data_IF_419485570716
#
_entry.id   IF_419485570716
#
_cell.length_a   1.000
_cell.length_b   1.000
_cell.length_c   1.000
_cell.angle_alpha   90.00
_cell.angle_beta   90.00
_cell.angle_gamma   90.00
#
_symmetry.space_group_name_H-M   'P 1'
#
loop_
_entity.id
_entity.type
_entity.pdbx_description
1 polymer ?
#
# COMPACT_ATOMS: atom_id res chain seq x y z
N UNK A 1 12.73 11.23 3.85
CA UNK A 1 12.04 10.82 2.15
C UNK A 1 11.46 12.12 1.50
N UNK A 2 11.75 12.47 0.66
CA UNK A 2 11.37 13.74 -0.14
C UNK A 2 10.07 13.89 -0.99
N UNK A 3 8.89 14.09 -0.79
CA UNK A 3 7.20 13.85 -1.33
C UNK A 3 7.13 14.81 -2.33
N UNK A 4 7.09 14.36 -3.43
CA UNK A 4 6.90 14.85 -4.81
C UNK A 4 5.59 15.91 -4.67
N UNK A 5 5.59 17.26 -4.71
CA UNK A 5 4.89 18.24 -4.43
C UNK A 5 3.24 18.33 -5.82
N UNK A 6 2.62 18.04 -5.07
CA UNK A 6 1.44 18.52 -6.54
C UNK A 6 1.57 19.36 -7.18
N UNK A 7 0.75 19.57 -8.60
CA UNK A 7 1.19 20.34 -9.47
C UNK A 7 -0.43 20.07 -10.15
N UNK A 8 -1.20 20.61 -9.94
CA UNK A 8 -2.63 20.89 -10.71
C UNK A 8 -3.05 19.97 -11.51
N UNK A 9 -1.67 19.55 -12.96
CA UNK A 9 -1.86 19.94 -14.30
C UNK A 9 -0.92 18.88 -15.19
N UNK A 10 0.14 18.05 -14.28
CA UNK A 10 0.47 16.93 -14.52
C UNK A 10 0.15 15.70 -14.94
N UNK A 11 0.76 15.03 -15.93
CA UNK A 11 -0.14 13.78 -16.25
C UNK A 11 0.75 12.71 -15.24
N UNK A 12 0.04 11.91 -14.28
CA UNK A 12 0.31 11.22 -13.28
C UNK A 12 1.72 10.51 -13.37
N UNK A 13 1.43 9.98 -14.55
CA UNK A 13 2.67 9.09 -15.34
C UNK A 13 3.81 9.45 -15.34
N UNK A 14 3.73 10.44 -16.00
CA UNK A 14 4.97 11.75 -16.32
C UNK A 14 5.31 12.16 -15.05
N UNK A 15 4.99 12.67 -14.26
CA UNK A 15 5.39 12.34 -12.37
C UNK A 15 5.75 11.36 -11.52
N UNK A 16 5.20 10.14 -11.88
CA UNK A 16 5.42 8.50 -11.64
C UNK A 16 6.83 8.49 -11.99
N UNK A 17 7.12 8.33 -13.60
CA UNK A 17 8.75 8.64 -14.21
C UNK A 17 9.29 9.07 -13.78
N UNK A 18 9.00 10.73 -13.47
CA UNK A 18 10.38 11.75 -13.04
C UNK A 18 10.39 11.35 -11.52
N UNK A 19 9.68 10.91 -10.87
CA UNK A 19 10.08 10.53 -9.51
C UNK A 19 10.97 8.95 -9.34
N UNK A 20 10.68 8.41 -10.10
CA UNK A 20 11.17 7.15 -10.19
C UNK A 20 12.64 7.35 -10.55
N UNK A 21 12.80 8.21 -11.59
CA UNK A 21 14.27 8.45 -12.26
C UNK A 21 14.99 9.03 -11.24
N UNK A 22 14.26 10.17 -10.48
CA UNK A 22 15.31 10.68 -9.99
C UNK A 22 15.82 10.90 -8.46
N UNK A 23 14.97 9.26 -8.12
CA UNK A 23 14.95 8.92 -6.47
C UNK A 23 15.80 8.02 -6.23
N UNK A 24 15.54 7.12 -7.37
CA UNK A 24 16.46 5.68 -6.90
C UNK A 24 15.65 4.54 -6.07
N UNK A 25 14.33 5.01 -5.87
CA UNK A 25 13.49 3.92 -4.56
C UNK A 25 13.49 2.73 -5.31
N UNK A 26 13.64 1.64 -4.30
CA UNK A 26 13.64 0.40 -4.65
C UNK A 26 12.26 0.01 -4.36
N UNK A 27 10.86 0.48 -4.00
CA UNK A 27 10.00 0.27 -3.69
C UNK A 27 8.42 1.12 -3.80
N UNK A 28 7.85 1.40 -5.00
CA UNK A 28 6.49 2.09 -5.38
C UNK A 28 5.56 1.53 -5.55
N UNK A 29 4.35 1.93 -4.77
CA UNK A 29 3.10 1.26 -4.16
C UNK A 29 2.28 2.63 -4.60
N UNK A 30 0.80 2.22 -5.29
CA UNK A 30 -0.29 3.15 -6.08
C UNK A 30 -1.06 2.62 -5.69
N UNK A 31 -2.06 3.07 -5.22
CA UNK A 31 -3.17 3.13 -5.02
C UNK A 31 -4.31 3.90 -6.17
N UNK A 32 -5.30 3.43 -6.19
CA UNK A 32 -6.22 3.81 -6.88
C UNK A 32 -5.60 3.75 -8.65
N UNK A 33 -5.47 3.03 -9.20
CA UNK A 33 -5.11 2.83 -10.32
C UNK A 33 -6.33 2.93 -11.63
N UNK A 34 -6.73 4.29 -11.97
CA UNK A 34 -7.91 4.35 -12.65
C UNK A 34 -8.16 4.09 -14.11
N UNK A 35 -7.31 3.27 -14.26
CA UNK A 35 -6.47 2.40 -15.43
C UNK A 35 -7.37 1.38 -15.87
N UNK A 36 -8.01 1.16 -16.43
CA UNK A 36 -8.27 -0.18 -17.24
C UNK A 36 -7.33 -1.29 -17.79
N UNK A 37 -8.02 -2.43 -18.60
CA UNK A 37 -7.20 -3.52 -18.70
C UNK A 37 -6.53 -3.06 -19.85
N UNK A 38 -6.81 -1.78 -20.79
CA UNK A 38 -6.25 -1.75 -21.97
C UNK A 38 -4.87 -1.06 -21.81
N UNK A 39 -4.43 -0.39 -20.56
CA UNK A 39 -3.61 0.60 -20.93
C UNK A 39 -1.95 -0.24 -20.31
N UNK A 40 -1.18 -0.47 -21.24
CA UNK A 40 0.02 -0.58 -21.48
C UNK A 40 0.81 -0.17 -20.15
N UNK A 41 0.94 -1.19 -18.86
CA UNK A 41 1.90 -0.48 -17.98
C UNK A 41 3.14 -0.54 -17.85
N UNK A 42 3.79 -1.37 -18.84
CA UNK A 42 5.22 -1.63 -19.14
C UNK A 42 6.35 -0.67 -19.22
N UNK A 43 5.30 0.59 -19.97
CA UNK A 43 5.69 2.05 -20.60
C UNK A 43 6.54 2.59 -19.36
N UNK A 44 7.45 2.98 -19.27
CA UNK A 44 7.89 3.89 -18.29
C UNK A 44 9.06 3.35 -16.98
N UNK A 45 9.00 2.17 -16.85
CA UNK A 45 9.45 1.68 -15.51
C UNK A 45 10.25 0.54 -15.75
N UNK A 46 11.91 0.78 -17.09
CA UNK A 46 12.49 -0.11 -16.86
C UNK A 46 13.20 -0.47 -15.64
N UNK A 47 14.33 -1.64 -15.47
CA UNK A 47 14.43 -1.51 -13.98
C UNK A 47 13.42 -2.02 -12.72
N UNK A 48 12.51 -1.86 -13.62
CA UNK A 48 11.02 -2.63 -12.04
C UNK A 48 10.35 -4.01 -12.53
N UNK A 49 9.88 -4.40 -11.94
CA UNK A 49 9.03 -5.40 -11.76
C UNK A 49 7.73 -4.87 -11.27
N UNK A 50 6.73 -5.30 -12.03
CA UNK A 50 5.34 -5.18 -11.79
C UNK A 50 4.85 -5.58 -11.23
N UNK A 51 3.78 -6.14 -10.26
CA UNK A 51 2.89 -6.39 -9.74
C UNK A 51 1.22 -5.20 -9.60
N UNK A 52 0.09 -6.49 -9.92
CA UNK A 52 -0.83 -5.18 -10.01
C UNK A 52 -2.12 -6.24 -9.50
N UNK A 53 -2.95 -5.36 -8.66
CA UNK A 53 -4.42 -6.35 -8.50
C UNK A 53 -5.46 -5.11 -9.24
N UNK A 54 -5.90 -5.48 -10.28
CA UNK A 54 -7.26 -4.74 -10.73
C UNK A 54 -8.47 -4.84 -10.01
N UNK A 55 -9.69 -3.63 -9.86
CA UNK A 55 -10.35 -3.69 -9.38
C UNK A 55 -11.90 -4.35 -10.90
N UNK A 56 -12.20 -5.35 -10.80
CA UNK A 56 -13.29 -5.83 -11.66
C UNK A 56 -14.50 -5.45 -11.49
N UNK A 57 -15.07 -5.11 -12.55
CA UNK A 57 -16.44 -4.60 -12.67
C UNK A 57 -16.78 -2.99 -12.63
N UNK A 58 -15.42 -2.28 -12.98
CA UNK A 58 -16.16 -0.91 -12.18
C UNK A 58 -14.90 0.30 -12.62
N UNK A 59 -15.01 1.06 -13.09
CA UNK A 59 -13.79 1.85 -13.60
C UNK A 59 -13.68 2.77 -12.21
N UNK A 60 -12.51 2.90 -11.81
CA UNK A 60 -11.50 3.12 -11.09
C UNK A 60 -11.31 2.42 -9.42
N UNK A 61 -10.45 2.50 -9.15
CA UNK A 61 -9.83 1.49 -7.70
C UNK A 61 -7.94 0.95 -8.14
N UNK A 62 -8.26 -0.41 -7.71
CA UNK A 62 -6.68 -1.07 -8.12
C UNK A 62 -5.24 -0.53 -7.61
N UNK A 63 -4.63 -1.67 -7.09
CA UNK A 63 -3.66 -1.15 -6.54
C UNK A 63 -2.12 -1.87 -7.39
N UNK A 64 -1.08 -1.36 -7.34
CA UNK A 64 0.20 -1.90 -8.16
C UNK A 64 1.54 -1.50 -7.03
N UNK A 65 2.06 -2.09 -7.04
CA UNK A 65 3.39 -2.51 -6.38
C UNK A 65 4.75 -2.64 -7.89
N UNK A 66 5.51 -1.91 -7.54
CA UNK A 66 6.71 -1.49 -8.27
C UNK A 66 7.84 -2.16 -7.67
N UNK A 67 8.90 -2.74 -7.82
CA UNK A 67 9.84 -3.52 -7.32
C UNK A 67 10.74 -3.30 -8.06
N UNK A 68 12.03 -2.86 -7.68
CA UNK A 68 13.39 -2.69 -8.45
C UNK A 68 13.73 -4.05 -8.76
N UNK A 69 13.93 -4.11 -10.52
CA UNK A 69 14.32 -5.80 -10.74
C UNK A 69 15.40 -6.62 -10.63
N UNK A 70 16.37 -5.78 -9.32
CA UNK A 70 17.93 -5.98 -8.92
C UNK A 70 17.70 -7.13 -7.59
N UNK A 71 16.23 -6.68 -7.01
CA UNK A 71 15.90 -7.41 -5.63
C UNK A 71 15.37 -8.58 -6.25
N UNK A 72 15.56 -9.99 -5.46
CA UNK A 72 14.75 -11.00 -5.43
C UNK A 72 13.73 -10.72 -4.69
N UNK A 73 12.23 -11.42 -5.29
CA UNK A 73 10.92 -11.37 -5.04
C UNK A 73 9.96 -12.15 -5.52
N UNK A 74 9.12 -11.95 -4.78
CA UNK A 74 8.04 -13.01 -4.82
C UNK A 74 6.70 -12.92 -4.54
N UNK A 75 5.63 -13.03 -5.60
CA UNK A 75 4.43 -12.33 -4.74
C UNK A 75 3.85 -13.89 -3.87
N UNK A 76 3.19 -13.13 -2.91
CA UNK A 76 1.95 -13.46 -1.96
C UNK A 76 0.73 -13.51 -2.03
N UNK A 77 0.36 -14.98 -2.00
CA UNK A 77 -1.57 -15.25 -1.82
C UNK A 77 -2.11 -15.20 -0.13
N UNK A 78 -2.21 -14.43 0.56
CA UNK A 78 -2.27 -13.93 1.78
C UNK A 78 -4.14 -13.90 2.17
N UNK A 79 -4.48 -13.70 1.19
CA UNK A 79 -6.03 -14.13 1.34
C UNK A 79 -6.61 -15.14 0.45
N UNK A 80 -7.80 -15.61 0.56
CA UNK A 80 -8.23 -16.22 -0.68
C UNK A 80 -8.79 -15.12 -1.70
N UNK A 81 -8.71 -16.18 -2.93
CA UNK A 81 -8.76 -15.47 -4.30
C UNK A 81 -10.40 -14.32 -4.37
N UNK A 82 -11.25 -14.94 -3.76
CA UNK A 82 -12.48 -13.85 -3.79
C UNK A 82 -13.11 -13.10 -2.95
N UNK A 83 -12.08 -13.18 -2.10
CA UNK A 83 -11.57 -11.80 -1.19
C UNK A 83 -11.87 -10.75 -1.91
N UNK A 84 -12.63 -9.57 -1.38
CA UNK A 84 -12.84 -8.12 -2.11
C UNK A 84 -11.89 -7.36 -1.72
N UNK A 85 -10.69 -7.68 -1.16
CA UNK A 85 -9.51 -6.61 -0.92
C UNK A 85 -9.47 -6.09 -2.21
N UNK A 86 -8.69 -4.66 -1.87
CA UNK A 86 -7.98 -3.84 -2.67
C UNK A 86 -6.57 -4.08 -2.06
N UNK A 87 -6.00 -5.15 -2.58
CA UNK A 87 -4.63 -5.90 -2.36
C UNK A 87 -3.77 -6.21 -2.43
N UNK A 88 -2.22 -5.90 -2.26
CA UNK A 88 -1.58 -7.24 -3.26
C UNK A 88 -0.23 -7.01 -2.07
N UNK A 89 0.28 -8.43 -1.93
CA UNK A 89 1.35 -8.64 -1.19
C UNK A 89 2.51 -9.09 -1.79
N UNK A 90 3.60 -9.04 -1.34
CA UNK A 90 4.94 -9.47 -2.36
C UNK A 90 6.40 -9.69 -1.33
N UNK A 91 6.80 -10.70 -1.23
CA UNK A 91 7.86 -10.91 -0.39
C UNK A 91 9.32 -11.02 -0.69
N UNK A 92 9.89 -9.75 -0.64
CA UNK A 92 11.22 -9.59 -0.86
C UNK A 92 12.30 -10.17 -0.02
N UNK A 93 13.22 -11.09 -0.48
CA UNK A 93 14.31 -12.10 -0.23
C UNK A 93 15.46 -10.79 0.39
N UNK A 94 15.38 -11.60 1.73
CA UNK A 94 16.84 -11.11 2.32
C UNK A 94 17.78 -11.12 1.70
N UNK A 95 19.32 -9.94 2.25
CA UNK A 95 20.44 -10.65 1.83
C UNK A 95 21.20 -11.30 2.72
N UNK A 96 22.21 -11.97 2.30
CA UNK A 96 22.57 -13.24 3.27
C UNK A 96 22.48 -13.07 4.50
N UNK A 97 22.09 -13.81 5.50
CA UNK A 97 22.14 -13.19 7.55
C UNK A 97 20.69 -12.06 7.63
N UNK A 98 20.26 -11.76 6.68
CA UNK A 98 19.07 -10.58 6.94
C UNK A 98 17.65 -11.34 6.40
N UNK A 99 16.53 -11.37 7.58
CA UNK A 99 15.53 -11.91 7.41
C UNK A 99 14.92 -11.32 6.34
N UNK A 100 13.55 -12.05 5.18
CA UNK A 100 12.83 -11.66 3.95
C UNK A 100 11.85 -10.19 4.66
N UNK A 101 11.49 -9.19 3.91
CA UNK A 101 10.32 -8.52 4.27
C UNK A 101 9.32 -8.53 3.38
N UNK A 102 7.97 -8.47 3.94
CA UNK A 102 7.08 -8.72 3.21
C UNK A 102 6.73 -6.94 2.97
N UNK A 103 6.57 -7.19 1.61
CA UNK A 103 5.89 -5.47 1.49
C UNK A 103 4.23 -5.80 0.86
N UNK A 104 3.35 -4.60 1.09
CA UNK A 104 2.08 -4.48 0.99
C UNK A 104 1.56 -3.47 0.87
N UNK A 105 0.83 -3.28 -0.71
CA UNK A 105 0.07 -1.84 -0.85
C UNK A 105 -1.45 -2.44 -1.04
N UNK A 106 -2.21 -1.49 -0.08
CA UNK A 106 -3.84 -1.49 0.09
C UNK A 106 -4.27 0.22 -0.48
N UNK A 107 -5.29 -0.55 -1.04
CA UNK A 107 -6.74 0.30 -1.18
C UNK A 107 -7.87 -0.19 -0.34
N UNK A 108 -8.33 0.80 0.47
CA UNK A 108 -9.25 0.79 1.80
C UNK A 108 -10.51 2.06 0.88
N UNK A 109 -11.63 1.23 0.23
CA UNK A 109 -12.30 2.08 0.04
C UNK A 109 -13.26 3.23 1.27
N UNK A 110 -13.54 4.68 1.32
CA UNK A 110 -14.06 4.87 2.43
C UNK A 110 -15.41 4.10 3.02
N UNK A 111 -16.54 3.20 1.76
CA UNK A 111 -17.18 2.98 1.86
C UNK A 111 -17.34 1.03 2.14
N UNK A 112 -16.11 0.75 2.35
CA UNK A 112 -16.06 -0.15 2.40
C UNK A 112 -16.53 -1.42 3.55
N UNK A 113 -16.89 -2.37 3.44
CA UNK A 113 -17.72 -3.08 4.37
C UNK A 113 -17.03 -4.06 5.23
N UNK A 114 -17.47 -3.93 6.49
CA UNK A 114 -16.99 -5.11 7.57
C UNK A 114 -16.33 -6.26 7.34
N UNK A 115 -16.86 -7.14 6.10
CA UNK A 115 -16.48 -8.41 5.77
C UNK A 115 -15.00 -8.33 5.21
N UNK A 116 -15.01 -7.11 4.58
CA UNK A 116 -13.55 -6.93 3.49
C UNK A 116 -12.34 -6.33 4.69
N UNK A 117 -13.26 -5.20 5.29
CA UNK A 117 -12.12 -5.20 6.47
C UNK A 117 -11.46 -6.44 7.21
N UNK A 118 -12.56 -7.59 7.96
CA UNK A 118 -11.42 -8.39 8.44
C UNK A 118 -10.44 -9.36 7.56
N UNK A 119 -11.10 -9.19 6.28
CA UNK A 119 -10.51 -10.11 5.32
C UNK A 119 -9.23 -9.39 5.44
N UNK A 120 -9.01 -7.74 5.55
CA UNK A 120 -7.57 -7.10 5.06
C UNK A 120 -7.04 -7.21 6.38
N UNK A 121 -7.55 -7.59 7.83
CA UNK A 121 -7.00 -7.66 9.29
C UNK A 121 -6.45 -8.80 8.99
N UNK A 122 -7.03 -10.05 8.29
CA UNK A 122 -6.36 -11.41 8.64
C UNK A 122 -5.35 -11.15 7.74
N UNK A 123 -4.86 -10.82 6.13
CA UNK A 123 -4.26 -10.65 5.26
C UNK A 123 -2.93 -9.77 6.40
N UNK A 124 -2.96 -8.65 6.59
CA UNK A 124 -2.32 -7.84 7.66
C UNK A 124 -1.64 -8.82 8.52
N UNK A 125 -2.38 -9.41 9.37
CA UNK A 125 -2.01 -10.62 10.42
C UNK A 125 -0.71 -11.62 10.27
N UNK A 126 -1.54 -12.18 8.82
CA UNK A 126 -0.62 -13.49 8.12
C UNK A 126 0.91 -12.61 7.18
N UNK A 127 0.93 -11.60 6.79
CA UNK A 127 1.57 -10.71 6.70
C UNK A 127 2.96 -10.08 7.77
N UNK A 128 2.02 -9.91 8.64
CA UNK A 128 3.25 -9.33 9.60
C UNK A 128 3.82 -10.58 10.80
N UNK A 129 3.60 -11.83 10.54
CA UNK A 129 4.09 -13.09 11.05
C UNK A 129 5.44 -13.45 10.58
N UNK A 130 5.95 -12.75 12.24
CA UNK A 130 7.56 -13.30 12.06
C UNK A 130 8.65 -12.55 11.30
N UNK A 131 8.33 -11.74 10.44
CA UNK A 131 8.95 -11.40 9.25
C UNK A 131 8.77 -9.73 9.50
N UNK A 132 9.90 -8.51 8.87
CA UNK A 132 9.90 -7.71 8.84
C UNK A 132 8.85 -7.56 8.00
N UNK A 133 7.87 -5.79 8.08
CA UNK A 133 6.92 -5.70 6.93
C UNK A 133 6.77 -4.11 6.80
N UNK A 134 6.43 -3.48 5.59
CA UNK A 134 6.27 -2.33 5.30
C UNK A 134 5.17 -3.11 4.18
N UNK A 135 3.82 -1.92 5.10
CA UNK A 135 2.16 -2.03 4.27
C UNK A 135 2.29 -0.10 3.87
N UNK A 136 2.07 0.00 2.87
CA UNK A 136 1.76 1.51 2.26
C UNK A 136 0.10 1.29 1.57
N UNK A 137 0.25 3.00 1.34
CA UNK A 137 -1.67 2.89 0.43
C UNK A 137 -2.73 3.61 1.81
N UNK A 138 -3.71 4.15 0.96
CA UNK A 138 -4.75 4.96 1.47
C UNK A 138 -5.93 4.26 2.33
N UNK A 139 -6.09 4.26 3.31
CA UNK A 139 -6.76 3.47 4.11
C UNK A 139 -8.09 3.80 4.71
N UNK A 140 -8.52 5.55 4.01
CA UNK A 140 -9.58 6.26 4.20
C UNK A 140 -10.08 5.87 5.79
N UNK A 141 -9.13 6.33 6.61
CA UNK A 141 -9.84 6.24 8.14
C UNK A 141 -9.55 7.92 8.45
N UNK A 142 -10.07 8.63 7.87
CA UNK A 142 -10.10 10.42 8.34
C UNK A 142 -10.26 10.82 9.90
N UNK A 143 -10.73 9.98 10.58
CA UNK A 143 -10.99 10.29 11.64
C UNK A 143 -10.07 9.81 13.02
N UNK A 144 -9.07 8.89 12.31
CA UNK A 144 -7.41 8.50 12.74
C UNK A 144 -6.86 9.93 13.64
N UNK A 145 -6.63 10.17 14.69
CA UNK A 145 -6.01 10.52 15.11
C UNK A 145 -4.35 10.01 15.69
N UNK A 146 -3.70 9.63 14.93
CA UNK A 146 -2.22 8.93 14.94
C UNK A 146 -1.69 9.26 16.13
N UNK A 147 -1.37 10.11 16.88
CA UNK A 147 -0.78 10.52 17.94
C UNK A 147 -1.36 10.22 19.27
N UNK A 148 -2.53 10.28 18.91
CA UNK A 148 -3.51 10.11 20.59
C UNK A 148 -3.63 8.39 20.31
N UNK A 149 -3.50 8.02 19.60
CA UNK A 149 -4.10 6.52 19.11
C UNK A 149 -5.39 6.24 19.26
N UNK A 150 -6.46 7.16 18.58
CA UNK A 150 -7.53 7.56 18.81
C UNK A 150 -8.44 7.55 17.70
N UNK A 151 -9.11 7.04 17.88
CA UNK A 151 -10.83 7.21 16.28
C UNK A 151 -12.47 7.36 17.23
N UNK A 152 -12.70 7.77 15.78
CA UNK A 152 -14.13 8.39 16.49
C UNK A 152 -15.53 7.05 16.50
N UNK A 153 -14.79 6.28 15.00
CA UNK A 153 -15.36 5.57 13.77
C UNK A 153 -14.94 4.23 14.72
N UNK A 154 -16.01 3.34 14.45
CA UNK A 154 -16.27 1.90 14.74
C UNK A 154 -14.75 1.08 13.89
N UNK A 155 -15.17 1.66 12.98
CA UNK A 155 -14.37 1.10 11.75
C UNK A 155 -12.84 1.73 12.13
N UNK A 156 -12.47 2.67 11.56
CA UNK A 156 -11.38 3.20 12.26
C UNK A 156 -10.83 2.48 13.83
N UNK A 157 -11.30 2.42 14.75
CA UNK A 157 -10.96 1.73 15.88
C UNK A 157 -10.84 0.53 15.84
N UNK A 158 -11.48 -0.47 15.20
CA UNK A 158 -10.89 -1.87 14.52
C UNK A 158 -9.43 -1.69 13.74
N UNK A 159 -9.28 -0.83 12.94
CA UNK A 159 -8.27 -0.62 12.18
C UNK A 159 -6.97 -0.45 13.11
N UNK A 160 -7.10 0.13 14.27
CA UNK A 160 -5.92 0.96 15.09
C UNK A 160 -6.06 -0.56 16.07
N UNK A 161 -6.98 -1.19 16.51
CA UNK A 161 -6.74 -2.50 16.99
C UNK A 161 -6.05 -3.52 16.46
N UNK A 162 -6.25 -3.59 15.15
CA UNK A 162 -5.40 -4.56 14.47
C UNK A 162 -3.54 -4.01 14.54
N UNK A 163 -3.68 -2.76 14.10
CA UNK A 163 -2.50 -1.70 14.29
C UNK A 163 -1.52 -1.54 14.84
N UNK A 164 -2.23 -1.90 16.47
CA UNK A 164 -1.65 -2.29 17.78
C UNK A 164 -0.87 -3.49 17.83
N UNK A 165 -1.99 -4.58 17.56
CA UNK A 165 -2.08 -6.00 17.71
C UNK A 165 -1.11 -6.38 17.19
N UNK A 166 -0.54 -5.71 16.14
CA UNK A 166 0.52 -6.67 14.96
C UNK A 166 2.13 -5.34 15.46
N UNK A 167 1.84 -4.80 16.26
CA UNK A 167 2.72 -3.88 16.06
C UNK A 167 3.06 -2.83 15.73
N UNK A 168 2.10 -2.49 14.66
CA UNK A 168 2.91 -1.69 13.37
C UNK A 168 2.86 -0.44 13.94
N UNK A 169 3.53 0.47 13.73
CA UNK A 169 4.14 1.89 13.71
C UNK A 169 3.75 2.77 12.30
N UNK A 170 3.22 3.92 12.36
CA UNK A 170 2.55 5.09 11.43
C UNK A 170 4.42 5.74 11.01
N UNK A 171 4.69 5.41 10.08
CA UNK A 171 5.88 6.61 9.55
C UNK A 171 6.22 7.61 9.14
N UNK A 172 4.86 7.94 8.34
CA UNK A 172 4.70 9.04 7.80
C UNK A 172 4.68 10.51 8.74
N UNK A 173 5.48 11.08 8.25
CA UNK A 173 5.73 12.40 8.58
C UNK A 173 4.31 13.99 8.25
N UNK A 174 3.84 14.02 7.55
CA UNK A 174 2.60 14.94 6.95
C UNK A 174 1.54 14.06 6.92
N UNK A 175 0.60 15.38 7.08
CA UNK A 175 -0.85 14.71 6.63
C UNK A 175 -1.34 14.99 5.07
N UNK A 176 -1.68 14.21 4.30
CA UNK A 176 -1.72 13.61 2.85
C UNK A 176 -2.79 14.97 1.95
N UNK A 177 -4.24 14.79 3.24
CA UNK A 177 -5.05 15.36 2.27
C UNK A 177 -6.07 16.14 3.78
N UNK A 178 -6.26 17.26 3.72
CA UNK A 178 -7.14 18.62 4.06
C UNK A 178 -6.71 18.41 6.06
N UNK A 179 -5.61 17.73 6.38
CA UNK A 179 -5.45 17.59 8.05
C UNK A 179 -4.85 16.11 8.27
N UNK A 180 -5.73 15.32 7.30
CA UNK A 180 -5.47 14.17 8.02
C UNK A 180 -5.04 13.01 7.23
N UNK A 181 -4.83 12.28 7.71
CA UNK A 181 -3.62 11.04 7.39
C UNK A 181 -4.41 10.10 6.79
N UNK A 182 -5.05 9.73 5.10
CA UNK A 182 -5.09 9.07 4.83
C UNK A 182 -4.21 7.88 4.52
N UNK A 183 -3.51 8.40 3.58
CA UNK A 183 -2.27 7.26 3.23
C UNK A 183 -1.47 7.54 4.46
N UNK A 184 -1.31 5.98 4.66
CA UNK A 184 -0.40 5.60 5.58
C UNK A 184 0.84 4.55 4.94
N UNK A 185 2.12 4.52 5.66
CA UNK A 185 3.19 4.18 5.84
C UNK A 185 3.05 3.05 7.28
N UNK A 186 3.16 1.73 7.59
CA UNK A 186 3.14 0.78 8.19
C UNK A 186 4.30 0.03 8.61
N UNK A 187 5.10 0.00 9.54
CA UNK A 187 6.30 -1.38 9.62
C UNK A 187 5.91 -1.64 11.25
N UNK A 188 6.20 -2.53 11.10
CA UNK A 188 6.39 -3.44 12.76
C UNK A 188 7.71 -3.25 12.74
N UNK A 189 7.62 -2.76 14.34
CA UNK A 189 9.38 -2.86 15.26
C UNK A 189 10.50 -3.76 15.20
#
# INVERSE_FOLDING_TARGET
MPLCEHTEHGNKQEELETCVCLQGCDLIGITETWWDSSYDWSVGTEGYRLFRKDRQGRQGGGVTLYINDQLECMELHLGMEEEPTESLWVRIKGRAGAGDIIVGVCYRPPDQGDQADEALYRQIGAASCSQALVLMGDFNHPDICWRDNAAERKQSRKFLECVDDKFLLQVTEQPMRRGAMLDCILTNK
#
